data_IF_312223260899
#
_entry.id   IF_312223260899
#
_cell.length_a   1.000
_cell.length_b   1.000
_cell.length_c   1.000
_cell.angle_alpha   90.00
_cell.angle_beta   90.00
_cell.angle_gamma   90.00
#
_symmetry.space_group_name_H-M   'P 1'
#
loop_
_entity.id
_entity.type
_entity.pdbx_description
1 polymer ?
#
# COMPACT_ATOMS: atom_id res chain seq x y z
N UNK A 1 -5.95 -42.57 1.89
CA UNK A 1 -4.74 -41.44 1.97
C UNK A 1 -5.17 -40.12 2.49
N UNK A 2 -4.77 -40.18 4.00
CA UNK A 2 -4.69 -39.25 4.69
C UNK A 2 -4.38 -37.97 4.14
N UNK A 3 -5.49 -36.67 4.20
CA UNK A 3 -5.10 -35.19 4.04
C UNK A 3 -4.51 -35.23 5.00
N UNK A 4 -2.98 -34.99 4.60
CA UNK A 4 -2.32 -34.03 5.85
C UNK A 4 -3.27 -32.86 5.87
N UNK A 5 -3.76 -32.32 7.11
CA UNK A 5 -4.29 -31.05 7.42
C UNK A 5 -3.84 -30.05 6.76
N UNK A 6 -4.34 -29.03 5.90
CA UNK A 6 -3.75 -28.00 5.24
C UNK A 6 -3.98 -26.63 6.19
N UNK A 7 -2.46 -26.03 6.58
CA UNK A 7 -3.18 -25.23 7.25
C UNK A 7 -3.82 -23.80 7.19
N UNK A 8 -4.32 -23.87 5.41
CA UNK A 8 -5.25 -22.72 5.32
C UNK A 8 -7.45 -23.36 5.32
N UNK A 9 -7.08 -24.92 5.94
CA UNK A 9 -9.02 -25.35 6.53
C UNK A 9 -8.61 -24.76 7.82
N UNK A 10 -7.75 -24.37 8.29
CA UNK A 10 -7.64 -24.43 10.19
C UNK A 10 -8.61 -22.42 10.04
N UNK A 11 -9.57 -22.43 11.37
CA UNK A 11 -10.18 -21.36 11.48
C UNK A 11 -8.76 -20.40 11.82
N UNK A 12 -8.00 -20.57 12.17
CA UNK A 12 -6.30 -19.52 12.47
C UNK A 12 -6.23 -18.88 10.78
N UNK A 13 -6.12 -19.43 9.67
CA UNK A 13 -6.08 -18.29 8.42
C UNK A 13 -6.82 -17.10 8.77
N UNK A 14 -7.99 -16.90 9.08
CA UNK A 14 -8.82 -15.71 9.22
C UNK A 14 -8.73 -15.22 9.98
N UNK A 15 -7.98 -15.90 11.26
CA UNK A 15 -7.60 -15.06 12.72
C UNK A 15 -7.45 -13.45 12.50
N UNK A 16 -5.91 -13.31 11.50
CA UNK A 16 -5.87 -11.72 11.28
C UNK A 16 -7.00 -10.87 11.12
N UNK A 17 -8.05 -11.49 10.09
CA UNK A 17 -9.31 -10.79 9.93
C UNK A 17 -10.33 -10.78 11.32
N UNK A 18 -10.49 -12.00 12.21
CA UNK A 18 -11.26 -12.42 13.17
C UNK A 18 -10.86 -10.84 14.29
N UNK A 19 -9.67 -11.08 14.68
CA UNK A 19 -9.03 -9.96 15.09
C UNK A 19 -8.89 -8.09 14.90
N UNK A 20 -9.06 -7.76 13.62
CA UNK A 20 -9.23 -6.88 12.82
C UNK A 20 -10.80 -6.10 13.38
N UNK A 21 -11.97 -7.33 13.05
CA UNK A 21 -13.02 -6.80 13.18
C UNK A 21 -13.95 -7.15 14.66
N UNK A 22 -13.23 -7.92 15.77
CA UNK A 22 -13.84 -8.15 17.46
C UNK A 22 -13.13 -7.69 18.28
N UNK A 23 -11.68 -7.36 17.67
CA UNK A 23 -10.72 -7.49 19.38
C UNK A 23 -10.69 -5.69 19.90
N UNK A 24 -10.91 -5.09 19.32
CA UNK A 24 -10.58 -3.15 19.31
C UNK A 24 -11.79 -2.62 19.60
N UNK A 25 -13.44 -3.41 19.53
CA UNK A 25 -14.21 -2.57 19.32
C UNK A 25 -14.86 -2.94 21.14
N UNK A 26 -14.68 -3.77 21.64
CA UNK A 26 -15.33 -4.63 22.78
C UNK A 26 -15.41 -3.46 24.01
N UNK A 27 -15.03 -2.15 24.48
CA UNK A 27 -14.80 -1.58 25.36
C UNK A 27 -15.54 -0.10 25.05
N UNK A 28 -16.20 -0.39 24.25
CA UNK A 28 -16.80 1.70 24.25
C UNK A 28 -18.05 1.42 24.44
N UNK A 29 -18.85 2.78 25.13
CA UNK A 29 -20.00 3.03 25.43
C UNK A 29 -21.19 2.02 24.72
N UNK A 30 -22.05 1.34 25.17
CA UNK A 30 -23.14 1.07 24.67
C UNK A 30 -24.27 2.32 23.94
N UNK A 31 -24.24 2.89 22.42
CA UNK A 31 -24.66 3.78 22.15
C UNK A 31 -26.14 3.83 21.41
N UNK A 32 -26.74 4.53 21.80
CA UNK A 32 -28.20 4.34 21.42
C UNK A 32 -28.15 4.59 19.68
N UNK A 33 -27.42 4.63 18.74
CA UNK A 33 -27.49 4.61 17.67
C UNK A 33 -27.70 3.23 16.97
N UNK A 34 -28.64 3.22 16.30
CA UNK A 34 -28.63 1.38 15.35
C UNK A 34 -27.59 0.92 14.24
N UNK A 35 -26.37 1.78 14.89
CA UNK A 35 -25.28 1.49 14.05
C UNK A 35 -24.11 1.66 15.30
N UNK A 36 -24.02 -0.16 15.92
CA UNK A 36 -22.69 -0.05 16.74
C UNK A 36 -20.85 0.41 16.17
N UNK A 37 -19.97 0.45 16.83
CA UNK A 37 -18.82 0.47 16.61
C UNK A 37 -18.26 -0.72 15.89
N UNK A 38 -18.53 -1.84 16.19
CA UNK A 38 -18.60 -2.54 15.19
C UNK A 38 -18.79 -3.03 14.33
N UNK A 39 -20.26 -2.84 14.07
CA UNK A 39 -21.06 -3.11 13.11
C UNK A 39 -20.37 -1.95 11.70
N UNK A 40 -19.97 -1.05 12.32
CA UNK A 40 -19.26 0.17 11.83
C UNK A 40 -18.54 -0.32 11.36
N UNK A 41 -17.00 -1.04 11.95
CA UNK A 41 -16.31 -1.17 11.69
C UNK A 41 -16.07 -1.91 10.39
N UNK A 42 -16.61 -3.51 10.74
CA UNK A 42 -17.40 -4.22 9.66
C UNK A 42 -17.42 -4.18 8.72
N UNK A 43 -18.75 -3.17 8.59
CA UNK A 43 -19.27 -2.71 7.08
C UNK A 43 -18.26 -1.85 6.57
N UNK A 44 -17.36 -1.08 7.49
CA UNK A 44 -16.30 0.05 6.32
C UNK A 44 -15.73 -1.23 5.40
N UNK A 45 -15.04 -2.13 6.33
CA UNK A 45 -13.76 -3.14 5.73
C UNK A 45 -14.89 -3.87 4.59
N UNK A 46 -16.23 -4.02 4.45
CA UNK A 46 -17.15 -5.20 3.90
C UNK A 46 -17.20 -3.76 2.60
N UNK A 47 -17.35 -2.70 2.74
CA UNK A 47 -17.35 -1.59 1.91
C UNK A 47 -16.50 -1.50 1.27
N UNK A 48 -15.36 -1.39 1.35
CA UNK A 48 -14.20 -1.07 0.40
C UNK A 48 -13.54 -2.58 -0.08
N UNK A 49 -14.11 -3.64 0.06
CA UNK A 49 -14.26 -4.91 -0.80
C UNK A 49 -15.08 -4.92 -1.82
N UNK A 50 -16.01 -3.80 -1.60
CA UNK A 50 -17.30 -4.31 -2.41
C UNK A 50 -16.81 -3.43 -3.97
N UNK A 51 -16.03 -3.83 -4.43
CA UNK A 51 -15.45 -2.80 -5.74
C UNK A 51 -16.36 -1.68 -6.56
N UNK A 52 -17.45 -2.06 -7.13
CA UNK A 52 -18.01 -1.92 -7.73
C UNK A 52 -19.69 -0.44 -7.30
N UNK A 53 -19.74 -0.90 -6.02
CA UNK A 53 -21.06 -0.96 -5.29
C UNK A 53 -21.14 0.75 -4.67
N UNK A 54 -22.12 1.20 -5.58
CA UNK A 54 -22.46 2.67 -4.37
C UNK A 54 -22.62 2.37 -3.25
N UNK A 55 -22.55 3.44 -2.11
CA UNK A 55 -22.74 3.25 -0.46
C UNK A 55 -24.55 2.64 -0.51
N UNK A 56 -25.54 3.39 -1.45
CA UNK A 56 -26.65 2.75 -1.44
C UNK A 56 -26.76 1.47 -1.89
N UNK A 57 -26.35 0.65 -2.98
CA UNK A 57 -26.05 -0.39 -3.49
C UNK A 57 -26.23 -1.35 -2.53
N UNK A 58 -24.62 -0.99 -1.78
CA UNK A 58 -24.01 -1.35 -0.77
C UNK A 58 -24.94 -1.70 0.52
N UNK A 59 -25.78 -0.66 0.98
CA UNK A 59 -26.91 -0.85 1.82
C UNK A 59 -28.18 -1.64 1.86
N UNK A 60 -28.20 -1.64 0.41
CA UNK A 60 -29.60 -2.71 -0.33
C UNK A 60 -29.22 -4.26 -0.39
N UNK A 61 -28.00 -4.38 -0.38
CA UNK A 61 -27.18 -5.44 -0.27
C UNK A 61 -27.22 -5.75 1.06
N UNK A 62 -26.86 -5.26 2.64
CA UNK A 62 -27.26 -5.58 3.75
C UNK A 62 -28.97 -5.95 3.83
N UNK A 63 -29.54 -5.02 3.43
CA UNK A 63 -30.90 -5.05 3.69
C UNK A 63 -31.56 -6.20 3.27
N UNK A 64 -31.33 -7.10 2.04
CA UNK A 64 -31.12 -8.45 1.45
C UNK A 64 -30.67 -9.88 2.22
N UNK A 65 -30.05 -9.32 3.14
CA UNK A 65 -29.01 -10.23 4.19
C UNK A 65 -29.82 -10.00 5.78
N UNK A 66 -30.82 -9.53 6.12
CA UNK A 66 -32.04 -9.09 7.31
C UNK A 66 -31.07 -7.82 8.08
N UNK A 67 -30.09 -7.06 7.53
CA UNK A 67 -29.12 -6.41 8.00
C UNK A 67 -29.67 -4.97 7.89
N UNK A 68 -30.89 -4.57 7.88
CA UNK A 68 -31.33 -3.40 7.70
C UNK A 68 -30.70 -1.98 8.18
N UNK A 69 -30.63 -0.78 7.73
CA UNK A 69 -29.81 0.49 8.24
C UNK A 69 -30.32 1.19 8.16
N UNK A 70 -30.76 2.36 8.61
CA UNK A 70 -31.48 3.65 7.83
C UNK A 70 -30.18 4.48 6.90
N UNK A 71 -30.54 4.74 5.88
CA UNK A 71 -28.98 5.39 5.11
C UNK A 71 -28.64 6.46 5.85
N UNK A 72 -29.23 7.67 6.67
CA UNK A 72 -29.14 8.69 7.10
C UNK A 72 -28.09 8.23 8.02
N UNK A 73 -27.94 7.40 8.82
CA UNK A 73 -27.41 6.26 10.00
C UNK A 73 -26.27 6.47 9.36
N UNK A 74 -26.05 5.69 8.30
CA UNK A 74 -24.61 5.28 7.48
C UNK A 74 -24.14 6.08 7.28
N UNK A 75 -24.71 7.31 6.40
CA UNK A 75 -23.88 8.04 5.82
C UNK A 75 -22.87 9.41 6.87
N UNK A 76 -23.94 10.08 7.96
CA UNK A 76 -23.96 10.38 9.05
C UNK A 76 -22.65 9.63 10.00
N UNK A 77 -22.45 8.52 10.03
CA UNK A 77 -21.34 7.53 10.57
C UNK A 77 -19.88 8.58 10.28
N UNK A 78 -19.95 8.84 8.95
CA UNK A 78 -18.55 9.21 8.22
C UNK A 78 -18.23 10.45 8.77
N UNK A 79 -19.19 11.26 9.20
CA UNK A 79 -19.17 12.75 9.47
C UNK A 79 -18.68 12.83 11.16
N UNK A 80 -18.37 11.45 11.99
CA UNK A 80 -18.29 11.56 13.05
C UNK A 80 -16.97 11.31 13.62
N UNK A 81 -16.12 12.69 14.14
CA UNK A 81 -15.26 12.72 14.65
C UNK A 81 -14.37 11.78 15.28
N UNK A 82 -15.17 11.60 16.51
CA UNK A 82 -15.21 10.21 17.69
C UNK A 82 -14.98 8.91 17.22
N UNK A 83 -15.91 8.20 15.78
CA UNK A 83 -15.72 7.18 14.74
C UNK A 83 -14.39 7.06 14.21
N UNK A 84 -13.81 8.61 13.63
CA UNK A 84 -12.70 8.77 12.91
C UNK A 84 -11.26 8.27 14.26
N UNK A 85 -11.46 8.77 15.24
CA UNK A 85 -10.41 8.57 16.44
C UNK A 85 -10.45 7.32 16.84
N UNK A 86 -11.63 6.74 16.74
CA UNK A 86 -11.78 4.65 17.44
C UNK A 86 -11.35 4.11 15.88
N UNK A 87 -11.35 4.96 14.65
CA UNK A 87 -10.54 4.01 13.52
C UNK A 87 -9.54 4.53 13.21
N UNK A 88 -8.76 5.76 13.66
CA UNK A 88 -7.42 5.36 14.27
C UNK A 88 -6.74 4.91 14.79
N UNK A 89 -7.22 4.70 15.66
CA UNK A 89 -6.62 3.72 17.05
C UNK A 89 -7.00 2.40 16.57
N UNK A 90 -7.62 2.28 15.77
CA UNK A 90 -8.03 0.52 15.32
C UNK A 90 -7.01 0.26 14.19
N UNK A 91 -7.00 1.17 13.06
CA UNK A 91 -5.79 1.26 12.35
C UNK A 91 -4.59 1.09 13.07
N UNK A 92 -3.88 1.80 13.82
CA UNK A 92 -2.62 1.55 14.23
C UNK A 92 -2.40 0.53 15.27
N UNK A 93 -3.23 0.01 15.97
CA UNK A 93 -3.33 -1.46 16.40
C UNK A 93 -3.09 -2.54 15.73
N UNK A 94 -4.03 -2.57 14.68
CA UNK A 94 -4.15 -3.33 13.56
C UNK A 94 -2.64 -3.51 12.81
N UNK A 95 -1.90 -2.20 12.83
CA UNK A 95 -1.03 -2.18 11.77
C UNK A 95 0.47 -2.87 12.60
N UNK A 96 0.50 -2.67 13.82
CA UNK A 96 1.47 -3.24 15.08
C UNK A 96 0.99 -4.89 14.77
N UNK A 97 -0.35 -5.49 14.84
CA UNK A 97 -0.53 -6.56 15.08
C UNK A 97 -0.46 -7.51 13.35
N UNK A 98 -0.75 -7.14 12.17
CA UNK A 98 -0.14 -7.49 11.12
C UNK A 98 1.48 -7.38 11.12
N UNK A 99 2.06 -6.44 11.34
CA UNK A 99 3.50 -6.24 11.23
C UNK A 99 4.37 -7.51 11.97
N UNK A 100 3.95 -7.95 13.24
CA UNK A 100 4.25 -8.94 13.92
C UNK A 100 3.80 -10.65 13.26
N UNK A 101 2.84 -10.62 13.04
CA UNK A 101 2.44 -11.70 11.91
C UNK A 101 2.77 -11.61 10.48
N UNK A 102 3.58 -10.93 10.56
CA UNK A 102 4.78 -10.96 9.22
C UNK A 102 5.86 -10.96 9.35
N UNK A 103 6.51 -11.35 10.94
CA UNK A 103 7.76 -11.21 11.69
C UNK A 103 8.62 -11.78 10.85
N UNK A 104 8.80 -12.97 10.11
CA UNK A 104 9.47 -13.67 9.49
C UNK A 104 9.51 -12.90 7.43
N UNK A 105 8.85 -12.27 7.72
CA UNK A 105 8.53 -11.81 5.96
C UNK A 105 8.95 -10.24 6.00
N UNK A 106 10.33 -10.32 5.69
CA UNK A 106 11.03 -9.02 5.23
C UNK A 106 11.40 -8.32 3.86
N UNK A 107 11.07 -7.81 3.25
CA UNK A 107 11.78 -7.82 2.21
C UNK A 107 12.76 -7.53 2.24
N UNK A 108 13.79 -6.65 2.90
CA UNK A 108 15.17 -6.14 2.67
C UNK A 108 15.70 -6.60 3.96
N UNK A 109 15.36 -7.79 4.26
CA UNK A 109 16.04 -8.69 5.47
C UNK A 109 17.90 -8.83 4.90
N UNK A 110 18.02 -9.42 3.40
CA UNK A 110 19.13 -9.63 3.09
C UNK A 110 19.96 -8.16 3.18
N UNK A 111 19.67 -7.08 3.25
CA UNK A 111 20.41 -5.83 3.48
C UNK A 111 20.40 -5.14 4.98
N UNK A 112 21.84 -5.90 5.94
CA UNK A 112 22.23 -5.25 6.86
C UNK A 112 21.80 -3.90 6.73
N UNK A 113 22.65 -3.12 6.18
CA UNK A 113 22.67 -1.58 6.34
C UNK A 113 20.58 -0.66 6.56
N UNK A 114 20.02 -1.99 6.35
CA UNK A 114 18.73 -1.53 6.52
C UNK A 114 17.85 -2.05 7.68
N UNK A 115 18.74 -2.66 8.19
CA UNK A 115 18.20 -2.74 9.92
C UNK A 115 18.11 -2.10 10.68
N UNK A 116 16.82 -1.72 11.11
CA UNK A 116 16.34 -1.14 12.21
C UNK A 116 15.96 0.35 11.63
N UNK A 117 16.36 0.80 9.93
CA UNK A 117 16.12 1.54 9.96
C UNK A 117 14.13 1.68 9.08
N UNK A 118 13.09 2.52 9.12
CA UNK A 118 12.00 1.79 8.29
C UNK A 118 12.23 2.77 7.34
N UNK A 119 11.77 2.05 6.01
CA UNK A 119 11.67 2.52 5.04
C UNK A 119 10.47 2.32 4.32
N UNK A 120 9.85 3.08 3.90
CA UNK A 120 8.45 4.01 3.81
C UNK A 120 8.24 4.60 1.80
N UNK A 121 7.89 3.42 0.96
CA UNK A 121 7.41 4.34 0.15
C UNK A 121 6.47 5.30 0.73
N UNK A 122 6.54 6.63 -0.45
CA UNK A 122 5.46 7.69 -0.11
C UNK A 122 5.07 7.99 -1.37
N UNK A 123 3.72 7.83 -1.66
CA UNK A 123 2.62 8.61 -2.92
C UNK A 123 1.53 8.64 -2.47
N UNK A 124 1.22 9.79 -3.31
CA UNK A 124 -0.43 10.77 -3.07
C UNK A 124 -1.10 9.45 -4.31
N UNK A 125 -2.36 9.25 -3.98
CA UNK A 125 -3.66 8.73 -4.31
C UNK A 125 -4.47 9.45 -4.56
N UNK A 126 -5.28 9.54 -6.11
CA UNK A 126 -6.11 10.68 -5.92
C UNK A 126 -7.34 9.82 -6.40
N UNK A 127 -8.45 9.88 -5.38
CA UNK A 127 -9.72 9.68 -5.15
C UNK A 127 -10.36 10.29 -6.35
N UNK A 128 -11.27 10.16 -6.75
CA UNK A 128 -12.17 10.59 -7.96
C UNK A 128 -13.59 11.08 -6.82
N UNK A 129 -13.74 12.21 -7.26
CA UNK A 129 -15.32 13.27 -6.72
C UNK A 129 -16.64 11.98 -6.11
N UNK A 130 -17.12 12.69 -5.16
CA UNK A 130 -18.54 12.26 -5.33
C UNK A 130 -19.17 13.11 -5.74
N UNK A 131 -20.50 12.81 -6.04
CA UNK A 131 -21.53 13.83 -6.63
C UNK A 131 -21.61 15.18 -6.02
N UNK A 132 -21.54 15.09 -5.07
CA UNK A 132 -21.50 16.55 -4.15
C UNK A 132 -20.41 17.04 -3.63
N UNK A 133 -19.21 16.87 -4.42
CA UNK A 133 -17.85 17.21 -4.11
C UNK A 133 -17.96 18.31 -4.29
N UNK A 134 -16.78 19.55 -3.72
CA UNK A 134 -16.66 21.13 -3.68
C UNK A 134 -16.20 20.93 -5.30
N UNK A 135 -16.32 22.20 -5.78
CA UNK A 135 -16.65 22.60 -7.10
C UNK A 135 -15.76 23.87 -7.28
N UNK A 136 -14.97 24.31 -8.22
CA UNK A 136 -13.84 25.39 -8.44
C UNK A 136 -14.87 26.84 -8.28
N UNK A 137 -14.09 27.82 -8.97
CA UNK A 137 -14.79 29.19 -9.20
C UNK A 137 -15.38 28.40 -11.14
N UNK A 138 -14.57 28.30 -11.49
CA UNK A 138 -15.21 27.84 -13.11
C UNK A 138 -15.88 26.56 -13.20
N UNK A 139 -16.85 25.69 -12.29
CA UNK A 139 -17.61 24.96 -11.95
C UNK A 139 -16.58 23.27 -12.14
N UNK A 140 -15.36 23.04 -11.77
CA UNK A 140 -15.03 21.83 -12.05
C UNK A 140 -15.03 21.33 -10.72
N UNK A 141 -14.67 20.02 -10.83
CA UNK A 141 -14.60 19.21 -9.23
C UNK A 141 -13.12 19.56 -8.92
N UNK A 142 -13.03 19.94 -7.35
CA UNK A 142 -11.59 20.13 -6.75
C UNK A 142 -10.91 18.87 -6.77
N UNK A 143 -9.93 18.65 -7.36
CA UNK A 143 -9.53 17.59 -6.80
C UNK A 143 -8.64 16.70 -5.70
N UNK A 144 -8.96 15.83 -5.33
CA UNK A 144 -9.35 15.61 -4.15
C UNK A 144 -8.39 14.19 -4.20
N UNK A 145 -7.38 13.82 -3.01
CA UNK A 145 -6.46 12.37 -2.67
C UNK A 145 -5.35 12.36 -1.55
N UNK A 146 -5.66 11.18 -1.24
CA UNK A 146 -4.88 10.69 0.22
C UNK A 146 -3.33 10.35 -0.25
N UNK A 147 -2.44 10.69 0.44
CA UNK A 147 -1.06 10.52 0.83
C UNK A 147 -0.35 9.16 1.87
N UNK A 148 -0.27 8.65 1.27
CA UNK A 148 -0.12 6.59 1.40
C UNK A 148 1.34 6.45 1.98
N UNK A 149 1.84 5.87 2.72
CA UNK A 149 2.93 5.46 2.97
C UNK A 149 2.98 4.17 3.10
N UNK A 150 4.27 3.13 2.38
CA UNK A 150 3.73 1.71 2.13
C UNK A 150 5.63 1.36 2.62
N UNK A 151 5.34 0.50 4.23
CA UNK A 151 6.34 -0.20 4.43
C UNK A 151 7.09 -0.94 3.64
N UNK A 152 8.31 -0.72 3.23
CA UNK A 152 8.69 -1.41 1.84
C UNK A 152 9.76 -2.58 2.71
N UNK A 153 9.46 -3.05 3.48
CA UNK A 153 9.84 -4.35 4.83
C UNK A 153 8.53 -5.50 4.55
N UNK A 154 7.44 -4.81 5.09
CA UNK A 154 6.35 -5.92 5.22
C UNK A 154 5.26 -5.53 3.99
N UNK A 155 5.29 -4.56 3.64
CA UNK A 155 4.08 -4.16 2.25
C UNK A 155 2.90 -3.83 2.93
N UNK A 156 3.07 -3.36 4.29
CA UNK A 156 1.94 -2.59 4.55
C UNK A 156 2.02 -1.19 4.89
N UNK A 157 0.47 -0.72 4.59
CA UNK A 157 0.48 0.80 4.11
C UNK A 157 -0.20 1.32 5.71
N UNK A 158 -0.40 2.61 5.64
CA UNK A 158 -0.75 3.55 6.45
C UNK A 158 -1.06 4.95 5.82
N UNK A 159 -2.05 5.70 5.58
CA UNK A 159 -2.68 6.65 5.15
C UNK A 159 -2.07 7.52 6.35
N UNK A 160 -1.90 9.11 5.37
CA UNK A 160 -0.81 10.16 6.01
C UNK A 160 -1.40 11.10 6.09
N UNK A 161 -2.03 11.91 4.57
CA UNK A 161 -3.23 13.03 4.84
C UNK A 161 -3.75 13.57 3.86
N UNK A 162 -4.94 14.08 3.99
CA UNK A 162 -5.56 14.32 2.52
C UNK A 162 -4.62 15.27 2.03
N UNK A 163 -4.70 15.71 0.59
CA UNK A 163 -4.85 16.70 -0.01
C UNK A 163 -5.75 17.14 -0.75
N UNK A 164 -5.86 18.43 -1.13
CA UNK A 164 -7.02 18.45 -1.98
C UNK A 164 -6.74 20.33 -2.26
N UNK A 165 -6.62 20.37 -3.83
CA UNK A 165 -6.07 21.66 -4.41
C UNK A 165 -6.39 21.51 -5.70
N UNK A 166 -6.19 22.49 -6.71
CA UNK A 166 -6.49 22.89 -8.22
C UNK A 166 -5.96 22.26 -9.04
N UNK A 167 -7.01 21.39 -9.75
CA UNK A 167 -6.37 20.49 -11.04
C UNK A 167 -4.92 20.82 -11.20
N UNK A 168 -4.30 21.97 -11.35
CA UNK A 168 -2.99 22.63 -12.07
C UNK A 168 -1.96 22.71 -10.61
N UNK A 169 -2.38 22.60 -9.83
CA UNK A 169 -0.92 22.32 -8.20
C UNK A 169 -1.79 21.45 -7.53
N UNK A 170 -1.41 20.02 -7.46
CA UNK A 170 -1.09 19.01 -6.75
C UNK A 170 -0.85 19.71 -5.39
N UNK A 171 -0.99 19.68 -4.49
CA UNK A 171 0.28 20.64 -3.08
C UNK A 171 -0.14 19.01 -2.09
N UNK A 172 0.69 17.67 -2.76
CA UNK A 172 0.82 16.61 -1.89
C UNK A 172 2.00 17.14 -1.14
N UNK A 173 3.11 18.06 -1.58
CA UNK A 173 4.40 18.40 -1.12
C UNK A 173 4.06 19.01 0.26
N UNK A 174 3.56 20.03 0.25
CA UNK A 174 3.00 21.02 1.69
C UNK A 174 2.49 20.34 2.78
N UNK A 175 1.14 19.70 2.01
CA UNK A 175 0.80 18.49 3.30
C UNK A 175 1.58 17.53 4.00
N UNK A 176 2.06 16.58 2.89
CA UNK A 176 3.31 15.51 3.62
C UNK A 176 4.02 16.43 4.76
N UNK A 177 5.05 17.53 4.21
CA UNK A 177 5.84 17.99 5.12
C UNK A 177 5.46 18.36 6.46
N UNK A 178 3.87 18.87 6.51
CA UNK A 178 3.67 19.27 7.69
C UNK A 178 3.04 17.84 8.50
N UNK A 179 2.67 16.53 7.97
CA UNK A 179 2.05 15.66 8.92
C UNK A 179 3.22 14.65 8.95
N UNK A 180 4.03 14.11 8.13
CA UNK A 180 4.89 13.16 8.06
C UNK A 180 5.40 13.07 9.65
N UNK A 181 6.28 13.63 10.10
CA UNK A 181 7.03 13.32 11.52
C UNK A 181 5.29 12.42 12.54
N UNK A 182 4.54 13.26 12.45
CA UNK A 182 3.45 13.14 13.68
C UNK A 182 3.04 11.18 13.18
N UNK A 183 2.74 11.17 11.87
CA UNK A 183 2.68 9.75 11.26
C UNK A 183 3.67 8.95 11.48
N UNK A 184 4.91 9.13 11.44
CA UNK A 184 5.52 8.20 11.67
C UNK A 184 6.10 8.05 13.32
N UNK A 185 4.85 8.51 13.99
CA UNK A 185 4.95 8.26 15.69
C UNK A 185 4.29 6.81 15.80
N UNK A 186 4.87 6.46 16.96
CA UNK A 186 5.02 4.43 17.11
C UNK A 186 5.52 4.09 16.38
N UNK A 187 6.27 4.09 15.13
CA UNK A 187 7.06 2.77 14.09
C UNK A 187 7.76 2.35 15.14
N UNK A 188 7.71 0.89 14.94
CA UNK A 188 8.51 0.33 15.79
C UNK A 188 10.45 0.14 15.95
N UNK A 189 10.61 0.30 14.49
CA UNK A 189 12.33 0.65 14.25
C UNK A 189 12.49 2.13 14.63
N UNK A 190 13.54 2.03 14.86
CA UNK A 190 14.13 2.86 16.02
C UNK A 190 15.67 4.00 15.56
N UNK A 191 15.30 3.38 14.39
CA UNK A 191 16.72 4.57 13.49
C UNK A 191 15.98 5.60 12.70
N UNK A 192 16.91 6.59 12.37
CA UNK A 192 15.94 7.62 11.18
C UNK A 192 15.31 6.91 9.92
N UNK A 193 13.84 7.47 9.55
CA UNK A 193 13.57 6.52 8.58
C UNK A 193 13.96 7.13 6.86
N UNK A 194 13.95 6.04 6.28
CA UNK A 194 14.44 6.31 4.88
C UNK A 194 12.93 6.57 4.18
N UNK A 195 12.51 7.22 3.74
CA UNK A 195 11.90 7.90 2.59
C UNK A 195 12.30 8.07 1.55
N UNK A 196 11.39 7.45 0.58
CA UNK A 196 11.62 6.61 -0.84
C UNK A 196 10.30 7.28 -1.37
N UNK A 197 10.06 8.51 -2.24
CA UNK A 197 9.36 8.92 -2.75
C UNK A 197 9.57 10.12 -4.69
N UNK A 198 8.86 9.96 -4.98
CA UNK A 198 8.75 10.33 -6.66
C UNK A 198 9.07 11.75 -6.62
N UNK A 199 9.91 12.20 -7.67
CA UNK A 199 10.61 13.87 -7.44
C UNK A 199 9.30 15.16 -7.26
N UNK A 200 7.95 14.99 -7.13
CA UNK A 200 7.01 16.05 -6.66
C UNK A 200 7.97 16.41 -5.10
N UNK A 201 8.41 15.30 -4.59
CA UNK A 201 8.73 15.52 -3.25
C UNK A 201 10.23 16.13 -2.68
N UNK A 202 10.84 16.39 -4.18
CA UNK A 202 11.98 16.91 -4.21
C UNK A 202 12.06 18.31 -3.43
N UNK A 203 12.96 18.75 -2.05
CA UNK A 203 13.33 19.84 -1.63
C UNK A 203 14.53 19.62 -1.24
N UNK A 204 15.73 20.02 -1.92
CA UNK A 204 17.05 19.39 -1.55
C UNK A 204 17.51 20.10 -0.11
N UNK A 205 16.97 21.42 0.35
CA UNK A 205 17.62 22.04 1.73
C UNK A 205 16.65 21.57 2.73
N UNK A 206 15.22 21.66 2.56
CA UNK A 206 14.38 20.53 3.51
C UNK A 206 15.37 19.63 4.21
N UNK A 207 15.41 18.49 3.01
CA UNK A 207 15.75 16.95 3.38
C UNK A 207 17.44 17.16 3.92
N UNK A 208 18.07 17.85 3.65
CA UNK A 208 19.53 18.36 3.98
C UNK A 208 18.78 18.74 5.70
N UNK A 209 18.53 19.41 6.05
CA UNK A 209 18.19 19.70 7.34
C UNK A 209 17.64 18.61 8.22
N UNK A 210 16.42 18.23 7.73
CA UNK A 210 15.86 17.03 8.14
C UNK A 210 17.05 15.40 8.21
N UNK A 211 18.17 15.50 7.76
CA UNK A 211 19.23 14.69 7.88
C UNK A 211 19.55 15.18 9.19
N UNK A 212 19.80 16.48 8.80
CA UNK A 212 20.76 17.02 9.87
C UNK A 212 20.75 16.82 11.33
N UNK A 213 18.98 16.86 11.43
CA UNK A 213 18.13 16.96 12.83
C UNK A 213 18.31 15.40 12.75
N UNK A 214 18.64 14.30 12.40
CA UNK A 214 18.45 12.62 13.04
C UNK A 214 16.64 12.73 12.71
N UNK A 215 15.53 13.58 11.60
CA UNK A 215 14.44 13.15 11.70
C UNK A 215 14.24 12.40 10.86
N UNK A 216 14.79 12.23 9.33
CA UNK A 216 14.53 11.48 8.13
C UNK A 216 15.79 11.78 7.06
N UNK A 217 15.82 10.51 6.30
CA UNK A 217 16.69 10.57 4.98
C UNK A 217 16.11 10.87 3.59
N UNK A 218 16.04 10.85 2.53
CA UNK A 218 14.97 10.39 1.12
C UNK A 218 16.22 9.94 0.12
N UNK A 219 15.08 9.12 -0.51
CA UNK A 219 15.70 8.44 -1.84
C UNK A 219 14.74 9.27 -2.78
N UNK A 220 15.18 9.74 -4.13
CA UNK A 220 14.78 9.91 -4.86
C UNK A 220 15.05 10.34 -6.60
N UNK A 221 14.05 10.48 -7.65
CA UNK A 221 14.67 10.71 -8.51
C UNK A 221 15.18 12.55 -8.94
N UNK A 222 16.35 12.66 -9.49
CA UNK A 222 16.37 13.80 -9.88
C UNK A 222 15.31 13.99 -10.90
N UNK A 223 15.28 15.83 -10.93
CA UNK A 223 14.61 16.47 -12.12
C UNK A 223 14.90 16.66 -13.36
N UNK A 224 14.71 16.55 -14.08
CA UNK A 224 15.27 17.05 -15.50
C UNK A 224 15.90 18.68 -15.29
N UNK A 225 15.07 19.18 -14.60
CA UNK A 225 15.88 20.79 -14.81
C UNK A 225 16.52 21.20 -13.43
N UNK A 226 17.02 19.95 -12.51
CA UNK A 226 18.51 20.88 -11.64
C UNK A 226 19.81 20.62 -12.51
N UNK A 227 20.35 21.18 -12.05
CA UNK A 227 22.14 21.62 -12.69
C UNK A 227 22.82 21.30 -11.32
N UNK A 228 23.01 19.81 -10.87
CA UNK A 228 24.03 19.54 -10.43
C UNK A 228 25.99 20.41 -10.78
N UNK A 229 26.42 20.65 -9.90
CA UNK A 229 28.01 20.63 -9.19
C UNK A 229 28.55 19.82 -8.89
N UNK A 230 29.42 18.51 -9.82
CA UNK A 230 30.04 17.70 -9.03
C UNK A 230 31.04 17.91 -8.52
N UNK A 231 31.26 18.05 -7.04
CA UNK A 231 31.99 17.74 -6.14
C UNK A 231 33.63 16.65 -6.08
N UNK A 232 33.60 15.10 -6.50
CA UNK A 232 34.19 14.29 -6.66
C UNK A 232 33.01 12.64 -6.24
N UNK A 233 33.83 11.91 -6.87
CA UNK A 233 33.40 10.76 -6.35
C UNK A 233 32.97 10.05 -5.02
N UNK A 234 31.94 10.20 -4.71
CA UNK A 234 32.06 8.96 -3.16
C UNK A 234 32.32 7.64 -3.20
N UNK A 235 33.05 7.06 -4.07
CA UNK A 235 33.50 5.60 -4.13
C UNK A 235 32.44 4.74 -4.23
N UNK A 236 32.34 3.41 -4.64
CA UNK A 236 31.58 2.47 -4.21
C UNK A 236 32.51 0.77 -5.10
N UNK A 237 32.36 -0.38 -4.53
CA UNK A 237 32.42 -1.55 -5.13
C UNK A 237 32.36 -1.79 -6.41
N UNK A 238 32.64 -1.68 -7.86
CA UNK A 238 31.49 -2.33 -8.62
C UNK A 238 31.80 -3.91 -8.78
N UNK A 239 32.48 -4.75 -8.34
CA UNK A 239 32.51 -5.55 -8.25
C UNK A 239 31.35 -6.39 -7.23
N UNK A 240 30.26 -5.43 -6.49
CA UNK A 240 29.48 -5.77 -5.37
C UNK A 240 28.20 -5.90 -6.62
N UNK A 241 27.70 -6.84 -6.21
CA UNK A 241 26.31 -7.61 -7.18
C UNK A 241 25.30 -6.52 -7.18
N UNK A 242 25.22 -6.11 -6.03
CA UNK A 242 24.07 -5.06 -5.67
C UNK A 242 24.31 -3.96 -6.59
N UNK A 243 25.83 -3.05 -7.07
CA UNK A 243 25.75 -2.14 -7.62
C UNK A 243 25.98 -2.23 -9.04
N UNK A 244 25.39 -3.62 -9.30
CA UNK A 244 25.42 -3.56 -11.13
C UNK A 244 23.73 -2.49 -11.55
N UNK A 245 24.99 -1.68 -12.71
CA UNK A 245 24.02 -0.95 -13.37
C UNK A 245 24.58 0.78 -12.74
N UNK A 246 25.42 0.31 -11.72
CA UNK A 246 25.84 1.94 -11.20
C UNK A 246 26.85 2.47 -12.15
N UNK A 247 26.80 3.48 -12.75
CA UNK A 247 27.88 4.43 -13.34
C UNK A 247 28.71 5.18 -12.81
N UNK A 248 28.11 6.22 -11.73
CA UNK A 248 28.65 6.97 -10.85
C UNK A 248 28.07 6.77 -9.45
N UNK A 249 28.68 7.51 -8.51
CA UNK A 249 28.46 7.91 -7.27
C UNK A 249 29.21 9.24 -6.84
N UNK A 250 27.98 10.06 -6.89
CA UNK A 250 29.28 11.61 -6.74
C UNK A 250 28.73 12.22 -5.78
N UNK A 251 29.51 12.47 -5.04
CA UNK A 251 28.43 14.63 -4.13
C UNK A 251 28.49 15.40 -5.20
N UNK A 252 27.44 15.80 -5.51
CA UNK A 252 26.57 16.58 -5.91
C UNK A 252 26.45 18.13 -5.30
N UNK A 253 26.25 19.40 -5.37
CA UNK A 253 25.98 20.38 -5.01
C UNK A 253 24.59 21.16 -5.81
N UNK A 254 23.87 21.59 -5.20
CA UNK A 254 22.57 21.85 -5.61
C UNK A 254 22.26 23.17 -5.57
N UNK A 255 22.29 24.29 -5.94
CA UNK A 255 22.24 25.98 -5.41
C UNK A 255 22.05 25.94 -3.94
N UNK A 256 21.34 25.49 -3.10
CA UNK A 256 21.07 25.68 -1.48
C UNK A 256 21.66 24.19 -0.56
N UNK A 257 22.09 23.29 -1.35
CA UNK A 257 22.48 21.93 -0.62
C UNK A 257 23.48 20.87 -1.27
N UNK A 258 23.67 20.34 -0.70
CA UNK A 258 24.85 18.85 -1.47
C UNK A 258 24.45 17.63 -1.05
N UNK A 259 24.27 16.75 -1.96
CA UNK A 259 23.61 15.38 -1.88
C UNK A 259 24.45 14.34 -2.51
N UNK A 260 24.46 13.31 -2.39
CA UNK A 260 24.33 11.97 -2.82
C UNK A 260 23.67 11.73 -4.16
N UNK A 261 24.30 12.09 -5.67
CA UNK A 261 24.20 11.68 -6.70
C UNK A 261 24.68 10.48 -7.19
N UNK A 262 23.38 9.54 -7.38
CA UNK A 262 24.06 7.79 -7.86
C UNK A 262 23.30 8.01 -9.72
N UNK A 263 24.50 7.98 -10.22
CA UNK A 263 23.78 7.43 -11.92
C UNK A 263 24.09 6.12 -12.85
N UNK A 264 22.79 5.54 -12.49
CA UNK A 264 22.00 4.19 -12.75
C UNK A 264 21.79 4.15 -14.05
N UNK A 265 22.46 2.88 -15.04
CA UNK A 265 21.70 2.32 -15.52
C UNK A 265 21.07 1.17 -15.86
N UNK A 266 19.82 0.83 -15.86
CA UNK A 266 19.10 0.00 -15.82
C UNK A 266 19.50 -1.25 -16.72
N UNK A 267 20.38 -2.57 -15.86
CA UNK A 267 20.81 -3.40 -16.88
C UNK A 267 19.92 -3.76 -18.37
N UNK A 268 18.50 -4.19 -17.54
CA UNK A 268 17.36 -5.22 -18.31
C UNK A 268 16.95 -4.07 -19.12
N UNK A 269 16.52 -2.50 -19.71
CA UNK A 269 16.37 -1.80 -20.25
C UNK A 269 17.12 -0.77 -20.83
N UNK A 270 18.40 -0.86 -20.87
CA UNK A 270 19.42 0.49 -20.83
C UNK A 270 18.82 2.13 -20.34
N UNK A 271 17.96 1.74 -19.77
CA UNK A 271 17.90 3.37 -19.51
C UNK A 271 18.29 3.95 -18.38
N UNK A 272 18.84 5.13 -18.27
CA UNK A 272 19.41 6.21 -17.32
C UNK A 272 18.85 6.69 -16.93
N UNK A 273 18.83 6.83 -15.46
CA UNK A 273 18.40 7.12 -14.29
C UNK A 273 18.92 8.13 -13.29
N UNK A 274 18.62 8.81 -12.86
CA UNK A 274 19.91 9.71 -11.81
C UNK A 274 19.37 9.55 -10.39
N UNK A 275 19.48 9.13 -9.70
CA UNK A 275 18.81 9.42 -7.92
C UNK A 275 19.31 10.07 -7.03
N UNK A 276 19.07 10.99 -6.24
CA UNK A 276 19.44 12.02 -5.42
C UNK A 276 18.85 11.10 -3.63
N UNK A 277 20.04 11.59 -2.64
CA UNK A 277 19.41 10.71 -1.32
C UNK A 277 20.60 11.51 -0.67
N UNK A 278 20.32 11.49 0.48
CA UNK A 278 20.78 11.99 2.05
C UNK A 278 21.07 10.85 2.77
N UNK A 279 21.16 9.46 2.10
CA UNK A 279 21.62 8.21 2.97
C UNK A 279 23.23 8.17 2.29
N UNK A 280 24.08 8.44 2.88
CA UNK A 280 25.25 7.84 2.55
C UNK A 280 25.91 7.07 3.05
N UNK A 281 25.39 5.76 3.37
CA UNK A 281 25.75 5.07 4.39
C UNK A 281 25.58 3.64 3.36
N UNK A 282 24.72 4.00 2.38
CA UNK A 282 23.94 2.72 1.75
C UNK A 282 24.81 2.87 0.27
N UNK A 283 24.80 1.10 -0.01
CA UNK A 283 25.31 1.12 -1.05
C UNK A 283 24.21 1.93 -2.74
N UNK A 284 25.13 2.12 -3.28
CA UNK A 284 24.79 3.14 -4.54
C UNK A 284 23.87 2.42 -5.18
N UNK A 285 23.48 0.81 -5.55
CA UNK A 285 23.29 -0.34 -6.27
C UNK A 285 21.86 -0.14 -5.35
N UNK A 286 21.84 -0.46 -3.83
CA UNK A 286 20.48 -1.01 -2.98
C UNK A 286 19.52 0.86 -2.84
N UNK A 287 20.26 1.81 -3.33
CA UNK A 287 19.40 2.89 -3.52
C UNK A 287 18.82 3.00 -4.47
N UNK A 288 19.16 2.60 -5.68
CA UNK A 288 18.10 2.28 -6.77
C UNK A 288 17.22 1.21 -6.86
N UNK A 289 17.64 0.07 -5.94
CA UNK A 289 16.66 -0.99 -5.66
C UNK A 289 15.65 -0.56 -4.91
N UNK A 290 16.17 0.18 -3.78
CA UNK A 290 14.71 1.15 -2.88
C UNK A 290 13.75 1.71 -3.80
N UNK A 291 14.15 2.45 -4.62
CA UNK A 291 14.05 3.62 -5.39
C UNK A 291 12.69 2.71 -6.53
N UNK A 292 12.88 1.12 -7.66
CA UNK A 292 12.46 0.82 -7.91
C UNK A 292 10.72 -0.20 -7.32
N UNK A 293 11.67 -0.38 -5.45
CA UNK A 293 10.95 -1.16 -4.66
C UNK A 293 9.62 -0.47 -4.35
N UNK A 294 9.86 1.17 -4.41
CA UNK A 294 8.46 2.50 -5.13
C UNK A 294 7.66 2.37 -5.26
N UNK A 295 7.53 1.23 -6.40
CA UNK A 295 6.54 1.37 -7.33
C UNK A 295 5.62 -0.01 -6.90
N UNK A 296 5.91 -0.53 -5.63
CA UNK A 296 4.54 -1.55 -5.12
C UNK A 296 3.79 -0.76 -4.45
N UNK A 297 3.62 0.78 -4.06
CA UNK A 297 2.75 1.55 -3.59
C UNK A 297 1.78 1.95 -4.90
N UNK A 298 2.09 1.87 -6.23
CA UNK A 298 1.54 2.10 -7.25
C UNK A 298 0.94 0.95 -7.63
N UNK A 299 1.50 -0.26 -7.86
CA UNK A 299 0.64 -1.84 -7.63
C UNK A 299 -0.14 -1.48 -6.77
N UNK A 300 -0.36 -1.13 -5.48
CA UNK A 300 -1.44 -0.90 -4.30
C UNK A 300 -2.53 -0.76 -4.47
N UNK A 301 -1.86 0.93 -5.33
CA UNK A 301 -2.98 2.04 -6.05
C UNK A 301 -3.93 0.96 -7.09
N UNK A 302 -3.37 0.23 -8.06
CA UNK A 302 -4.19 -0.17 -8.88
C UNK A 302 -4.98 -1.19 -8.74
N UNK A 303 -4.73 -1.96 -6.97
CA UNK A 303 -5.72 -2.99 -6.97
C UNK A 303 -7.07 -2.29 -5.76
N UNK A 304 -6.56 -1.12 -5.44
CA UNK A 304 -7.43 0.29 -5.31
C UNK A 304 -8.70 0.24 -5.87
N UNK A 305 -7.79 1.06 -7.09
CA UNK A 305 -8.56 1.39 -8.22
C UNK A 305 -9.69 0.33 -9.22
N UNK A 306 -9.11 -0.90 -9.26
CA UNK A 306 -9.56 -2.04 -9.98
C UNK A 306 -10.17 -3.36 -8.97
N UNK A 307 -9.78 -2.95 -7.93
CA UNK A 307 -10.43 -4.32 -7.23
C UNK A 307 -11.20 -4.03 -5.74
N UNK A 308 -10.77 -3.16 -5.24
CA UNK A 308 -11.71 -2.16 -4.34
C UNK A 308 -12.69 -1.42 -4.41
N UNK A 309 -13.41 -1.52 -3.52
CA UNK A 309 -14.49 -0.17 -3.76
C UNK A 309 -14.35 1.46 -3.71
N UNK A 310 -12.68 1.32 -3.99
CA UNK A 310 -12.05 3.07 -3.74
C UNK A 310 -12.36 3.81 -5.20
N UNK A 311 -12.91 3.78 -5.93
CA UNK A 311 -12.71 4.54 -7.01
C UNK A 311 -13.52 6.00 -6.93
N UNK A 312 -14.63 5.91 -6.23
CA UNK A 312 -15.43 7.22 -5.89
C UNK A 312 -14.94 7.49 -3.86
N UNK A 313 -15.29 8.69 -3.83
CA UNK A 313 -15.35 9.36 -2.42
C UNK A 313 -16.54 9.18 -1.48
N UNK A 314 -16.39 7.97 -0.66
CA UNK A 314 -17.61 7.72 0.12
C UNK A 314 -18.46 8.70 1.06
N UNK A 315 -17.54 10.15 1.04
CA UNK A 315 -18.62 11.53 1.43
C UNK A 315 -17.21 12.77 0.88
N UNK A 316 -17.93 14.27 1.18
CA UNK A 316 -17.17 14.93 0.61
C UNK A 316 -16.47 16.19 2.02
N UNK A 317 -16.45 15.46 3.18
CA UNK A 317 -15.92 15.96 3.86
C UNK A 317 -14.38 15.29 4.56
N UNK A 318 -13.54 16.28 5.12
CA UNK A 318 -11.97 15.53 5.11
C UNK A 318 -12.55 14.05 6.43
N UNK A 319 -13.48 14.78 7.18
CA UNK A 319 -13.58 13.12 8.21
C UNK A 319 -13.47 11.77 7.63
N UNK A 320 -14.96 11.86 6.05
CA UNK A 320 -15.01 10.67 5.66
C UNK A 320 -13.63 10.41 4.75
N UNK A 321 -13.31 11.36 4.00
CA UNK A 321 -12.45 10.66 3.47
C UNK A 321 -10.94 10.32 4.21
N UNK A 322 -10.88 10.37 5.47
CA UNK A 322 -10.00 9.95 6.29
C UNK A 322 -10.06 8.49 6.77
N UNK A 323 -11.59 8.16 7.21
CA UNK A 323 -12.28 7.09 7.50
C UNK A 323 -11.88 6.19 6.31
N UNK A 324 -11.80 6.83 4.79
CA UNK A 324 -11.95 5.62 3.95
C UNK A 324 -10.79 5.38 3.71
N UNK A 325 -10.15 6.30 3.86
CA UNK A 325 -8.55 6.19 4.10
C UNK A 325 -8.19 4.90 4.78
N UNK A 326 -8.60 4.94 5.84
CA UNK A 326 -7.98 4.22 7.11
C UNK A 326 -9.22 2.75 6.59
N UNK A 327 -10.26 2.52 6.14
CA UNK A 327 -10.83 1.25 6.45
C UNK A 327 -9.73 0.64 4.40
N UNK A 328 -9.63 0.89 3.74
CA UNK A 328 -8.33 1.03 2.45
C UNK A 328 -7.39 0.49 2.65
N UNK A 329 -6.23 0.82 3.78
CA UNK A 329 -5.35 0.77 4.61
C UNK A 329 -5.62 -0.44 5.77
N UNK A 330 -6.20 -0.78 5.98
CA UNK A 330 -6.46 -1.75 6.79
C UNK A 330 -6.95 -3.22 6.24
N UNK A 331 -7.95 -2.86 5.24
CA UNK A 331 -8.22 -3.69 3.89
C UNK A 331 -6.87 -4.48 3.18
N UNK A 332 -6.08 -3.18 2.77
CA UNK A 332 -4.80 -4.00 2.09
C UNK A 332 -4.24 -4.60 3.22
N UNK A 333 -3.68 -4.56 4.66
CA UNK A 333 -3.07 -4.77 5.31
C UNK A 333 -3.41 -6.25 5.63
N UNK A 334 -4.70 -6.17 5.95
CA UNK A 334 -5.38 -7.76 5.86
C UNK A 334 -5.06 -8.45 4.73
N UNK A 335 -5.36 -7.97 3.89
CA UNK A 335 -5.12 -8.97 2.35
C UNK A 335 -3.55 -9.24 2.46
N UNK A 336 -2.08 -8.22 2.66
CA UNK A 336 -1.26 -8.85 2.82
C UNK A 336 -1.09 -10.15 3.32
N UNK A 337 -1.49 -9.71 4.89
CA UNK A 337 -1.38 -10.85 5.76
C UNK A 337 -1.84 -12.01 5.27
N UNK A 338 -3.01 -12.01 4.49
CA UNK A 338 -3.51 -13.48 4.05
C UNK A 338 -2.82 -14.01 3.21
N UNK A 339 -2.32 -12.74 2.07
CA UNK A 339 -1.86 -13.74 1.34
C UNK A 339 -0.18 -14.29 1.73
N UNK A 340 0.30 -13.38 2.25
CA UNK A 340 1.21 -13.99 3.15
C UNK A 340 1.08 -15.58 3.48
N UNK A 341 0.38 -15.90 4.00
CA UNK A 341 0.06 -17.03 4.54
C UNK A 341 -0.72 -18.41 3.63
N UNK A 342 -1.09 -17.67 2.61
CA UNK A 342 -1.47 -18.43 1.48
C UNK A 342 -0.40 -18.69 0.72
N UNK A 343 1.08 -18.26 0.62
CA UNK A 343 2.04 -18.47 0.30
C UNK A 343 2.68 -19.61 1.04
N UNK A 344 2.64 -19.67 2.13
CA UNK A 344 2.92 -20.99 3.06
C UNK A 344 2.39 -21.96 2.46
N UNK A 345 1.64 -22.35 1.58
CA UNK A 345 0.55 -23.46 1.69
C UNK A 345 1.21 -23.93 0.23
N UNK A 346 1.77 -23.32 -0.37
CA UNK A 346 2.78 -23.50 -1.65
C UNK A 346 1.91 -22.99 -2.77
N UNK A 347 0.27 -22.32 -2.72
CA UNK A 347 -0.32 -21.81 -3.83
C UNK A 347 0.41 -19.19 -3.32
N UNK A 348 1.85 -19.33 -4.20
CA UNK A 348 1.63 -18.32 -4.16
C UNK A 348 2.03 -17.72 -5.89
N UNK A 349 2.05 -16.41 -5.67
CA UNK A 349 1.31 -15.77 -6.98
C UNK A 349 2.98 -15.83 -8.22
N UNK A 350 3.70 -16.26 -7.23
CA UNK A 350 5.60 -16.50 -8.08
C UNK A 350 5.42 -17.71 -8.31
N UNK A 351 4.58 -18.82 -7.88
CA UNK A 351 4.96 -20.12 -7.90
C UNK A 351 3.84 -20.84 -9.42
N UNK A 352 2.60 -19.98 -9.15
CA UNK A 352 1.69 -19.47 -10.48
C UNK A 352 2.56 -19.20 -11.13
N UNK A 353 2.83 -18.02 -11.56
CA UNK A 353 3.54 -17.61 -12.68
C UNK A 353 4.92 -18.60 -12.83
N UNK A 354 5.56 -19.18 -12.13
CA UNK A 354 7.05 -20.26 -12.63
C UNK A 354 6.28 -21.45 -13.13
N UNK A 355 5.04 -21.82 -12.89
CA UNK A 355 4.39 -23.35 -13.63
C UNK A 355 3.65 -22.49 -14.70
N UNK A 356 3.04 -21.41 -14.70
CA UNK A 356 3.00 -20.88 -16.00
C UNK A 356 3.93 -20.94 -17.31
N UNK A 357 5.10 -19.77 -16.78
CA UNK A 357 6.34 -19.60 -17.87
C UNK A 357 6.93 -21.08 -18.11
N UNK A 358 7.20 -22.42 -17.25
CA UNK A 358 7.26 -23.59 -17.77
C UNK A 358 6.55 -24.28 -18.91
N UNK A 359 5.49 -24.22 -18.22
CA UNK A 359 4.42 -24.73 -19.27
C UNK A 359 4.87 -23.62 -21.06
N UNK A 360 4.70 -22.69 -20.62
CA UNK A 360 4.66 -21.63 -21.98
C UNK A 360 5.85 -22.25 -22.82
N UNK A 361 7.29 -22.59 -22.27
CA UNK A 361 8.32 -22.93 -22.66
C UNK A 361 8.60 -23.97 -23.16
N UNK A 362 7.85 -25.05 -23.04
CA UNK A 362 7.13 -26.22 -23.47
C UNK A 362 6.81 -26.08 -24.48
N UNK A 363 6.03 -24.91 -25.17
CA UNK A 363 5.11 -25.13 -26.32
C UNK A 363 5.89 -24.62 -27.40
N UNK A 364 5.54 -24.83 -28.77
CA UNK A 364 6.31 -24.57 -29.82
C UNK A 364 6.70 -23.06 -30.20
N UNK A 365 7.39 -22.09 -30.77
CA UNK A 365 7.26 -20.88 -30.25
C UNK A 365 6.25 -20.25 -31.06
N UNK A 366 5.59 -21.07 -32.10
CA UNK A 366 3.99 -20.36 -33.07
C UNK A 366 3.14 -20.39 -31.99
N UNK A 367 3.45 -21.04 -31.07
CA UNK A 367 2.02 -21.49 -29.99
C UNK A 367 2.67 -20.71 -28.38
N UNK A 368 3.73 -19.55 -28.38
CA UNK A 368 3.80 -19.02 -27.27
C UNK A 368 3.40 -17.92 -27.23
N UNK A 369 2.92 -17.80 -25.97
CA UNK A 369 1.80 -16.25 -25.94
C UNK A 369 2.67 -15.40 -25.05
N UNK A 370 2.83 -13.92 -25.69
CA UNK A 370 4.11 -13.10 -25.33
C UNK A 370 3.87 -12.88 -23.65
N UNK A 371 5.03 -12.69 -22.86
CA UNK A 371 5.32 -13.01 -21.88
C UNK A 371 4.30 -11.91 -20.97
N UNK A 372 3.40 -10.49 -21.90
CA UNK A 372 3.10 -9.68 -21.17
C UNK A 372 1.43 -10.00 -20.50
N UNK A 373 1.01 -11.82 -21.07
CA UNK A 373 -0.03 -12.17 -20.35
C UNK A 373 0.16 -13.27 -19.61
N UNK A 374 1.90 -12.98 -18.90
CA UNK A 374 1.86 -13.59 -17.19
C UNK A 374 1.31 -12.77 -16.26
N UNK A 375 1.27 -11.21 -16.62
CA UNK A 375 1.11 -10.57 -15.58
C UNK A 375 -0.83 -10.68 -15.40
N UNK A 376 -1.65 -10.90 -16.53
CA UNK A 376 -2.94 -11.23 -16.33
C UNK A 376 -3.15 -12.33 -15.17
N UNK A 377 -2.69 -13.45 -15.15
CA UNK A 377 -1.88 -14.88 -14.71
C UNK A 377 -2.01 -14.27 -13.47
N UNK A 378 -1.31 -13.15 -12.57
CA UNK A 378 -0.86 -13.14 -11.34
C UNK A 378 -1.91 -12.43 -10.91
N UNK A 379 -2.01 -11.42 -11.72
CA UNK A 379 -3.09 -10.42 -10.97
C UNK A 379 -4.82 -11.23 -11.27
N UNK A 380 -4.87 -12.07 -11.77
CA UNK A 380 -6.19 -13.12 -11.54
C UNK A 380 -6.14 -13.92 -10.71
N UNK A 381 -4.90 -14.49 -10.04
CA UNK A 381 -5.21 -15.11 -8.73
C UNK A 381 -5.12 -13.99 -7.41
N UNK A 382 -4.65 -12.85 -7.00
CA UNK A 382 -4.92 -12.02 -6.35
C UNK A 382 -6.33 -11.30 -6.75
N UNK A 383 -7.07 -11.51 -7.48
CA UNK A 383 -8.64 -10.96 -7.80
C UNK A 383 -9.41 -12.49 -7.77
N UNK A 384 -9.33 -13.54 -7.82
CA UNK A 384 -9.73 -14.86 -7.44
C UNK A 384 -9.84 -14.63 -5.71
N UNK A 385 -8.36 -13.87 -5.44
CA UNK A 385 -8.08 -14.20 -3.44
C UNK A 385 -9.31 -13.70 -2.97
N UNK A 386 -9.03 -12.13 -3.32
CA UNK A 386 -10.13 -11.31 -3.09
C UNK A 386 -11.39 -11.31 -3.03
N UNK A 387 -11.53 -11.57 -4.37
CA UNK A 387 -13.19 -12.47 -3.67
C UNK A 387 -13.84 -13.49 -3.11
N UNK A 388 -12.64 -14.15 -2.84
CA UNK A 388 -13.31 -15.76 -1.96
C UNK A 388 -12.94 -15.33 -0.82
N UNK A 389 -12.34 -13.96 -0.35
CA UNK A 389 -11.91 -13.25 1.01
C UNK A 389 -13.16 -12.11 1.04
N UNK A 390 -13.45 -12.11 0.33
CA UNK A 390 -14.99 -11.12 0.48
C UNK A 390 -16.23 -11.68 0.22
N UNK A 391 -16.17 -12.89 -0.07
CA UNK A 391 -17.34 -13.99 -0.19
C UNK A 391 -17.43 -14.44 1.55
N UNK A 392 -16.54 -14.93 2.03
CA UNK A 392 -16.61 -15.61 3.21
C UNK A 392 -16.74 -14.61 4.57
N UNK A 393 -16.57 -13.38 4.09
CA UNK A 393 -16.37 -12.15 4.91
C UNK A 393 -17.82 -11.75 5.16
N UNK A 394 -18.61 -11.49 3.63
CA UNK A 394 -19.67 -10.86 3.85
C UNK A 394 -20.75 -11.92 3.73
N UNK A 395 -21.08 -13.25 3.71
CA UNK A 395 -21.37 -14.41 3.87
C UNK A 395 -21.38 -15.27 4.90
N UNK A 396 -20.10 -14.73 6.09
CA UNK A 396 -19.91 -15.44 7.02
C UNK A 396 -19.64 -17.37 6.71
N UNK A 397 -19.03 -17.28 5.99
CA UNK A 397 -18.70 -18.57 5.09
C UNK A 397 -17.43 -18.70 5.90
N UNK A 398 -17.28 -20.10 6.99
CA UNK A 398 -15.93 -20.34 7.06
C UNK A 398 -14.94 -20.71 6.27
N UNK A 399 -13.84 -20.29 6.31
CA UNK A 399 -12.52 -20.44 5.42
C UNK A 399 -12.40 -22.12 4.71
N UNK A 400 -12.74 -22.77 5.92
CA UNK A 400 -12.64 -24.05 4.98
C UNK A 400 -13.58 -24.34 4.06
N UNK A 401 -14.61 -24.21 4.48
CA UNK A 401 -15.81 -24.01 3.04
C UNK A 401 -15.48 -23.59 1.91
N UNK A 402 -14.64 -21.80 2.19
CA UNK A 402 -14.15 -20.97 1.08
C UNK A 402 -12.64 -21.53 0.03
N UNK A 403 -12.04 -22.28 0.79
CA UNK A 403 -10.66 -22.31 0.59
C UNK A 403 -10.85 -23.88 -0.61
N UNK A 404 -11.89 -24.51 -0.53
CA UNK A 404 -11.79 -25.56 -1.91
C UNK A 404 -12.08 -24.96 -2.96
N UNK A 405 -13.24 -23.99 -2.87
CA UNK A 405 -13.69 -23.84 -4.23
C UNK A 405 -12.71 -22.48 -4.86
N UNK A 406 -11.98 -22.17 -3.54
CA UNK A 406 -11.10 -21.15 -4.35
C UNK A 406 -9.55 -21.72 -5.37
N UNK A 407 -9.34 -22.85 -4.35
CA UNK A 407 -8.32 -24.10 -4.84
C UNK A 407 -9.12 -24.88 -6.20
N UNK A 408 -9.98 -25.27 -6.30
CA UNK A 408 -10.36 -25.60 -7.63
C UNK A 408 -10.73 -24.42 -9.05
N UNK A 409 -11.13 -23.13 -8.41
CA UNK A 409 -11.01 -22.38 -9.73
C UNK A 409 -9.56 -22.49 -9.82
N UNK A 410 -8.45 -22.11 -8.82
CA UNK A 410 -7.47 -22.15 -9.49
C UNK A 410 -6.56 -22.77 -10.24
N UNK A 411 -6.82 -24.08 -9.81
CA UNK A 411 -6.65 -25.16 -10.58
C UNK A 411 -6.80 -25.11 -12.27
N UNK A 412 -8.32 -24.74 -12.31
CA UNK A 412 -8.74 -24.84 -13.36
C UNK A 412 -8.12 -23.17 -14.23
N UNK A 413 -7.11 -22.59 -13.64
CA UNK A 413 -6.28 -21.61 -14.70
C UNK A 413 -4.81 -21.96 -14.44
N UNK A 414 -4.22 -22.78 -13.75
CA UNK A 414 -3.56 -23.96 -13.93
C UNK A 414 -3.38 -24.46 -14.86
#
# INVERSE_FOLDING_TARGET
>A
MTFSSNPLVDETFMAPAHHLLAHYVRNRRKQNTGLSDERFLTWGVMRALDADESGRAFLQARADQAESLPRSTWFDAFKSKRRLEMLTEVATKSYQYFDRELGDRDWLAEFEELNDHPVWAVDGHQIAHATHSERDGKGRYVASGMIYGLCLHRGLMRPLARFQGDAKRRHEWPVFKENWQRWLQGEPRQLMPIIVADPAYVNNLYWVLEKIHRHAMIITREKENMEPMIYGPCGFDPDDPINRGVVSDDHAGYSNAALRRIHYRDPATGKDLVFITTCNHLRPGLIALLYFLRWKIEKAYDVFKNRLGVTKAWGTGDTAALMQAHFVALLHNLLTVLLARLEHTGLSETKVIDRQKKRRDKLPPDKQVPAQNNVRYAFALTCQFIRTVRNALRYKIPWEDAYPLFKLRMESYL
#
